data_IF_782783467364
#
_entry.id   IF_782783467364
#
_cell.length_a   1.000
_cell.length_b   1.000
_cell.length_c   1.000
_cell.angle_alpha   90.00
_cell.angle_beta   90.00
_cell.angle_gamma   90.00
#
_symmetry.space_group_name_H-M   'P 1'
#
loop_
_entity.id
_entity.type
_entity.pdbx_description
1 polymer ?
#
# COMPACT_ATOMS: atom_id res chain seq x y z
N UNK A 1 -20.51 -10.14 19.84
CA UNK A 1 -20.70 -10.27 18.15
C UNK A 1 -19.88 -11.18 17.37
N UNK A 2 -19.96 -12.10 16.87
CA UNK A 2 -18.92 -13.00 15.53
C UNK A 2 -19.12 -12.73 14.72
N UNK A 3 -17.65 -11.83 14.08
CA UNK A 3 -17.36 -12.00 12.34
C UNK A 3 -17.18 -12.59 12.09
N UNK A 4 -17.40 -13.36 10.37
CA UNK A 4 -16.33 -14.33 9.79
C UNK A 4 -15.70 -13.19 8.59
N UNK A 5 -14.46 -13.39 8.32
CA UNK A 5 -14.15 -12.64 7.21
C UNK A 5 -13.79 -13.79 5.89
N UNK A 6 -14.58 -13.89 5.06
CA UNK A 6 -14.71 -14.88 3.77
C UNK A 6 -13.76 -14.02 2.83
N UNK A 7 -12.20 -15.06 2.48
CA UNK A 7 -11.42 -14.27 0.92
C UNK A 7 -11.94 -15.52 0.04
N UNK A 8 -12.08 -14.65 -1.48
CA UNK A 8 -11.95 -15.63 -2.24
C UNK A 8 -10.96 -15.19 -3.60
N UNK A 9 -10.11 -16.07 -3.85
CA UNK A 9 -9.33 -15.78 -4.98
C UNK A 9 -8.67 -16.49 -5.73
N UNK A 10 -10.29 -17.51 -6.00
CA UNK A 10 -10.20 -17.94 -7.18
C UNK A 10 -9.74 -17.61 -8.71
N UNK A 11 -10.18 -16.37 -8.74
CA UNK A 11 -9.99 -15.38 -10.06
C UNK A 11 -8.58 -14.92 -9.71
N UNK A 12 -7.97 -14.87 -11.04
CA UNK A 12 -6.39 -14.23 -10.81
C UNK A 12 -6.93 -12.68 -11.65
N UNK A 13 -8.17 -12.28 -11.98
CA UNK A 13 -8.10 -10.89 -12.28
C UNK A 13 -8.97 -10.20 -11.05
N UNK A 14 -9.22 -11.17 -10.19
CA UNK A 14 -9.79 -10.51 -9.12
C UNK A 14 -9.65 -10.82 -7.99
N UNK A 15 -9.21 -10.22 -6.39
CA UNK A 15 -9.32 -11.07 -5.16
C UNK A 15 -11.18 -10.30 -4.04
N UNK A 16 -11.42 -10.96 -3.48
CA UNK A 16 -12.60 -10.71 -3.02
C UNK A 16 -12.64 -11.16 -1.69
N UNK A 17 -13.30 -9.92 -0.97
CA UNK A 17 -13.02 -10.25 1.16
C UNK A 17 -14.55 -9.79 1.49
N UNK A 18 -14.98 -10.66 1.73
CA UNK A 18 -16.39 -10.21 2.84
C UNK A 18 -16.48 -10.35 4.22
N UNK A 19 -16.80 -9.71 4.90
CA UNK A 19 -17.14 -9.95 6.75
C UNK A 19 -18.17 -9.52 6.45
N UNK A 20 -18.87 -10.77 7.11
CA UNK A 20 -20.45 -11.41 7.65
C UNK A 20 -20.17 -11.47 9.43
N UNK A 21 -21.74 -11.32 9.19
CA UNK A 21 -22.04 -11.68 11.15
C UNK A 21 -22.50 -13.27 10.85
N UNK A 22 -22.76 -13.69 12.46
CA UNK A 22 -23.15 -14.87 12.60
C UNK A 22 -24.20 -15.50 11.51
N UNK A 23 -25.61 -14.49 11.21
CA UNK A 23 -26.43 -14.82 10.46
C UNK A 23 -25.84 -14.91 9.04
N UNK A 24 -25.11 -14.76 8.35
CA UNK A 24 -24.37 -14.51 7.28
C UNK A 24 -24.75 -13.20 6.11
N UNK A 25 -24.77 -12.21 7.06
CA UNK A 25 -25.66 -11.03 6.50
C UNK A 25 -24.37 -10.15 6.57
N UNK A 26 -23.82 -9.51 5.23
CA UNK A 26 -22.75 -8.77 4.90
C UNK A 26 -22.69 -7.46 5.87
N UNK A 27 -21.62 -7.33 6.16
CA UNK A 27 -21.40 -6.11 6.98
C UNK A 27 -20.39 -5.01 6.06
N UNK A 28 -19.53 -6.10 5.33
CA UNK A 28 -18.43 -5.29 4.59
C UNK A 28 -18.35 -6.32 3.28
N UNK A 29 -17.91 -5.50 2.22
CA UNK A 29 -17.42 -6.30 0.90
C UNK A 29 -15.99 -5.72 -0.10
N UNK A 30 -14.98 -6.02 0.13
CA UNK A 30 -14.09 -5.47 -0.92
C UNK A 30 -13.65 -6.61 -2.11
N UNK A 31 -13.16 -5.35 -3.30
CA UNK A 31 -12.71 -5.94 -4.20
C UNK A 31 -11.38 -5.33 -4.53
N UNK A 32 -10.46 -6.41 -4.70
CA UNK A 32 -9.01 -5.74 -5.46
C UNK A 32 -8.97 -6.78 -6.94
N UNK A 33 -9.12 -5.65 -7.91
CA UNK A 33 -8.93 -5.69 -9.00
C UNK A 33 -7.81 -6.17 -9.21
N UNK A 34 -6.85 -7.09 -10.12
CA UNK A 34 -5.60 -7.44 -10.99
C UNK A 34 -4.86 -6.09 -11.30
N UNK A 35 -5.22 -5.38 -11.46
CA UNK A 35 -4.99 -4.00 -11.95
C UNK A 35 -3.53 -3.37 -10.83
N UNK A 36 -2.69 -2.88 -11.96
CA UNK A 36 -1.28 -2.91 -11.37
C UNK A 36 -1.18 -2.01 -9.76
N UNK A 37 -0.48 -2.92 -9.18
CA UNK A 37 -0.75 -2.87 -7.51
C UNK A 37 -0.78 -1.56 -7.21
N UNK A 38 -1.48 -0.92 -6.09
CA UNK A 38 -0.94 0.13 -5.40
C UNK A 38 -0.01 0.23 -4.56
N UNK A 39 0.71 0.90 -4.76
CA UNK A 39 1.96 1.17 -4.05
C UNK A 39 2.63 2.45 -2.80
N UNK A 40 0.79 3.27 -2.72
CA UNK A 40 0.54 4.06 -1.60
C UNK A 40 0.37 2.99 -0.23
N UNK A 41 1.45 4.01 0.47
CA UNK A 41 1.65 3.22 2.14
C UNK A 41 2.09 1.97 2.61
N UNK A 42 2.59 1.80 1.16
CA UNK A 42 3.92 0.72 1.61
C UNK A 42 4.91 1.16 2.25
N UNK A 43 5.75 0.59 2.14
CA UNK A 43 7.21 0.67 3.43
C UNK A 43 8.41 0.22 2.54
N UNK A 44 9.32 0.87 2.08
CA UNK A 44 10.22 0.33 1.41
C UNK A 44 11.83 0.77 2.71
N UNK A 45 12.76 -0.43 2.42
CA UNK A 45 14.17 -0.10 2.98
C UNK A 45 14.50 0.43 1.40
N UNK A 46 14.83 1.83 1.62
CA UNK A 46 15.24 2.39 0.46
C UNK A 46 16.94 3.26 0.42
N UNK A 47 17.68 3.26 -0.63
CA UNK A 47 18.91 3.73 -0.62
C UNK A 47 18.90 5.33 -1.17
N UNK A 48 19.36 6.15 -0.15
CA UNK A 48 19.38 7.32 -0.61
C UNK A 48 20.65 7.89 -1.87
N UNK A 49 20.08 8.65 -3.46
CA UNK A 49 21.00 8.24 -4.30
C UNK A 49 21.45 9.92 -4.02
N UNK A 50 20.95 10.49 -3.98
CA UNK A 50 21.31 12.09 -4.40
C UNK A 50 20.66 13.09 -3.34
N UNK A 51 21.22 14.12 -2.72
CA UNK A 51 21.01 15.28 -1.46
C UNK A 51 20.77 16.19 -2.62
N UNK A 52 19.39 16.69 -2.51
CA UNK A 52 19.17 18.12 -3.13
C UNK A 52 19.13 19.43 -2.24
N UNK A 53 19.77 20.35 -2.01
CA UNK A 53 19.60 21.54 -1.20
C UNK A 53 18.83 22.44 -1.46
N UNK A 54 18.68 22.84 -2.91
CA UNK A 54 18.10 23.88 -3.40
C UNK A 54 16.56 23.37 -3.19
N UNK A 55 16.26 22.15 -3.66
CA UNK A 55 14.83 21.50 -3.31
C UNK A 55 14.37 21.25 -1.57
N UNK A 56 15.76 21.29 -1.07
CA UNK A 56 15.60 21.28 0.54
C UNK A 56 14.58 19.08 0.76
N UNK A 57 15.47 18.77 -0.46
CA UNK A 57 14.71 17.23 -0.33
C UNK A 57 16.49 16.13 -0.84
N UNK A 58 15.66 14.73 -0.50
CA UNK A 58 16.48 13.71 -1.27
C UNK A 58 16.22 13.02 -2.28
N UNK A 59 16.63 12.53 -3.40
CA UNK A 59 16.30 11.51 -4.04
C UNK A 59 16.57 9.95 -3.47
N UNK A 60 15.31 8.89 -3.42
CA UNK A 60 15.93 7.80 -2.90
C UNK A 60 15.24 6.46 -3.31
N UNK A 61 16.12 5.71 -3.92
CA UNK A 61 15.81 4.33 -4.58
C UNK A 61 15.27 3.63 -3.70
N UNK A 62 13.65 2.93 -4.22
CA UNK A 62 13.26 2.16 -3.11
C UNK A 62 12.85 0.95 -3.98
N UNK A 63 13.38 0.50 -5.63
CA UNK A 63 13.19 -0.06 -6.30
C UNK A 63 12.38 0.25 -7.24
N UNK A 64 12.00 1.26 -7.18
CA UNK A 64 10.42 1.81 -8.36
C UNK A 64 11.11 2.02 -9.52
N UNK A 65 10.45 2.25 -10.46
CA UNK A 65 10.95 2.99 -11.66
C UNK A 65 11.56 4.40 -12.25
N UNK A 66 10.70 5.01 -10.87
CA UNK A 66 11.45 6.84 -10.70
C UNK A 66 12.12 6.44 -9.13
N UNK A 67 13.16 7.19 -9.12
CA UNK A 67 13.67 7.62 -7.60
C UNK A 67 12.26 8.22 -6.94
N UNK A 68 12.37 7.93 -5.82
CA UNK A 68 11.07 8.63 -4.60
C UNK A 68 11.66 10.04 -4.74
N UNK A 69 11.16 10.81 -4.24
CA UNK A 69 10.86 12.27 -3.85
C UNK A 69 10.93 12.54 -2.15
N UNK A 70 12.25 12.81 -1.16
CA UNK A 70 11.96 12.51 -0.03
C UNK A 70 11.85 14.31 0.24
N UNK A 71 11.16 14.84 0.95
CA UNK A 71 11.67 15.95 1.53
C UNK A 71 12.09 16.13 2.88
N UNK A 72 12.86 17.01 3.34
CA UNK A 72 13.51 17.32 4.53
C UNK A 72 12.61 17.59 5.67
N UNK A 73 11.49 17.96 5.79
CA UNK A 73 9.90 18.01 6.70
C UNK A 73 9.39 16.62 7.31
N UNK A 74 9.86 15.49 6.29
CA UNK A 74 9.25 14.74 6.50
C UNK A 74 10.18 13.48 6.85
N UNK A 75 11.50 13.67 6.78
CA UNK A 75 12.49 12.72 7.51
C UNK A 75 12.44 13.15 9.00
N UNK A 76 12.35 11.59 9.70
CA UNK A 76 12.38 11.64 11.54
C UNK A 76 13.61 12.37 11.73
N UNK A 77 13.99 13.35 12.63
CA UNK A 77 15.08 13.51 13.69
C UNK A 77 15.64 12.51 14.20
N UNK A 78 14.73 11.42 14.60
CA UNK A 78 15.97 10.35 15.20
C UNK A 78 17.14 9.49 14.55
#
# INVERSE_FOLDING_TARGET
MKHVMLVNAVHKEQMRMATVDEKGKLIEFNIQMAVREPITGNIYQGKVLKVERGLQAAFVDYGGVKDGFLPLRDVSHE
#
